data_IF_581834819918
#
_entry.id   IF_581834819918
#
_cell.length_a   1.000
_cell.length_b   1.000
_cell.length_c   1.000
_cell.angle_alpha   90.00
_cell.angle_beta   90.00
_cell.angle_gamma   90.00
#
_symmetry.space_group_name_H-M   'P 1'
#
loop_
_entity.id
_entity.type
_entity.pdbx_description
1 polymer ?
#
# COMPACT_ATOMS: atom_id res chain seq x y z
N UNK A 1 -21.54 -8.59 12.27
CA UNK A 1 -21.63 -8.29 11.04
C UNK A 1 -20.27 -7.49 10.86
N UNK A 2 -19.04 -8.35 11.82
CA UNK A 2 -17.79 -8.20 11.34
C UNK A 2 -16.72 -8.62 10.93
N UNK A 3 -17.12 -9.63 10.19
CA UNK A 3 -16.33 -10.59 9.88
C UNK A 3 -15.28 -9.81 8.18
N UNK A 4 -16.62 -9.00 7.67
CA UNK A 4 -16.09 -8.06 6.32
C UNK A 4 -14.86 -6.98 6.78
N UNK A 5 -15.06 -5.89 7.62
CA UNK A 5 -14.68 -5.11 7.92
C UNK A 5 -12.69 -6.45 8.95
N UNK A 6 -12.99 -6.65 9.47
CA UNK A 6 -11.81 -7.54 9.80
C UNK A 6 -10.96 -8.39 8.93
N UNK A 7 -11.64 -8.45 8.27
CA UNK A 7 -11.55 -9.46 6.44
C UNK A 7 -10.56 -8.56 5.52
N UNK A 8 -11.28 -7.33 5.31
CA UNK A 8 -10.41 -6.04 4.44
C UNK A 8 -9.60 -5.82 5.08
N UNK A 9 -9.54 -5.76 6.74
CA UNK A 9 -8.15 -4.96 7.47
C UNK A 9 -7.06 -5.72 7.17
N UNK A 10 -7.61 -7.83 6.89
CA UNK A 10 -6.30 -8.45 7.41
C UNK A 10 -5.40 -8.43 5.31
N UNK A 11 -6.72 -8.20 4.50
CA UNK A 11 -6.28 -8.22 3.20
C UNK A 11 -4.99 -7.34 2.92
N UNK A 12 -5.02 -5.91 3.57
CA UNK A 12 -5.11 -4.80 3.28
C UNK A 12 -3.24 -4.42 4.21
N UNK A 13 -3.78 -5.08 5.10
CA UNK A 13 -1.82 -5.75 5.79
C UNK A 13 -1.69 -6.77 5.18
N UNK A 14 -1.90 -7.41 4.43
CA UNK A 14 -0.91 -8.87 3.78
C UNK A 14 -0.40 -7.88 2.49
N UNK A 15 -1.48 -7.13 2.00
CA UNK A 15 -1.20 -6.40 0.55
C UNK A 15 0.41 -5.39 1.19
N UNK A 16 0.32 -4.98 2.56
CA UNK A 16 0.89 -3.81 2.84
C UNK A 16 2.19 -4.18 3.11
N UNK A 17 2.42 -5.60 3.58
CA UNK A 17 3.51 -6.45 4.37
C UNK A 17 4.27 -6.92 2.68
N UNK A 18 3.65 -7.22 1.64
CA UNK A 18 4.36 -8.02 0.28
C UNK A 18 5.04 -6.52 -0.29
N UNK A 19 4.03 -5.21 -0.09
CA UNK A 19 4.93 -3.74 -0.62
C UNK A 19 6.03 -2.89 -0.07
N UNK A 20 6.46 -3.62 1.27
CA UNK A 20 7.57 -3.10 2.27
C UNK A 20 8.19 -4.31 1.28
N UNK A 21 8.45 -5.44 1.44
CA UNK A 21 9.00 -6.46 1.39
C UNK A 21 9.50 -6.18 -0.57
N UNK A 22 8.71 -5.83 -1.33
CA UNK A 22 9.31 -5.50 -2.47
C UNK A 22 9.86 -3.86 -2.39
N UNK A 23 9.67 -3.21 -1.64
CA UNK A 23 10.43 -1.97 -1.39
C UNK A 23 12.26 -2.02 -0.33
N UNK A 24 11.43 -3.09 0.40
CA UNK A 24 13.11 -3.12 1.16
C UNK A 24 13.66 -3.85 0.07
N UNK A 25 13.77 -5.01 -0.52
CA UNK A 25 14.45 -6.10 -1.49
C UNK A 25 14.77 -5.04 -2.86
N UNK A 26 13.71 -4.80 -3.66
CA UNK A 26 14.20 -3.84 -4.93
C UNK A 26 14.74 -2.33 -5.18
N UNK A 27 13.67 -1.88 -4.14
CA UNK A 27 14.16 -0.16 -3.88
C UNK A 27 15.48 0.07 -3.10
N UNK A 28 15.47 -0.70 -1.95
CA UNK A 28 16.60 -0.54 -0.88
C UNK A 28 16.09 0.19 -0.15
N UNK A 29 14.90 0.95 -0.17
CA UNK A 29 14.31 2.17 0.83
C UNK A 29 12.92 1.75 1.18
N UNK A 30 11.61 2.30 2.53
CA UNK A 30 10.92 2.11 2.67
C UNK A 30 10.64 3.27 3.19
N UNK A 31 10.00 4.29 3.10
CA UNK A 31 9.37 5.31 3.08
C UNK A 31 8.82 5.28 4.48
N UNK A 32 8.88 6.62 5.70
CA UNK A 32 9.15 6.33 6.63
C UNK A 32 8.00 7.60 7.43
N UNK A 33 7.79 8.24 8.67
CA UNK A 33 6.81 8.97 9.05
C UNK A 33 5.40 8.39 8.89
N UNK A 34 4.66 9.28 8.93
CA UNK A 34 2.98 9.66 9.41
C UNK A 34 2.19 8.70 8.06
N UNK A 35 2.60 9.20 6.94
CA UNK A 35 2.27 9.17 5.82
C UNK A 35 3.07 7.97 4.80
N UNK A 36 3.64 7.46 5.66
CA UNK A 36 4.47 5.77 4.99
C UNK A 36 3.64 5.09 3.99
N UNK A 37 2.81 4.78 4.50
CA UNK A 37 1.63 4.03 3.48
C UNK A 37 1.10 4.46 2.45
N UNK A 38 1.02 6.04 2.18
CA UNK A 38 0.78 6.54 0.89
C UNK A 38 1.98 6.44 -0.05
N UNK A 39 3.15 7.01 0.57
CA UNK A 39 4.63 7.28 0.28
C UNK A 39 5.08 5.79 -0.37
N UNK A 40 4.55 4.35 0.08
CA UNK A 40 4.79 3.38 -0.31
C UNK A 40 3.98 3.26 -1.86
N UNK A 41 2.55 3.29 -1.72
CA UNK A 41 1.94 3.24 -2.70
C UNK A 41 2.36 3.91 -4.18
N UNK A 42 2.71 5.19 -3.80
CA UNK A 42 2.82 6.01 -4.68
C UNK A 42 4.73 5.61 -5.24
N UNK A 43 5.57 5.00 -4.52
CA UNK A 43 6.55 4.59 -4.75
C UNK A 43 6.88 3.24 -5.86
N UNK A 44 5.56 2.05 -5.48
CA UNK A 44 5.49 0.88 -6.23
C UNK A 44 4.66 1.00 -7.44
N UNK A 45 3.74 2.40 -7.28
CA UNK A 45 3.51 3.07 -8.66
C UNK A 45 4.39 3.82 -9.05
N UNK A 46 5.04 3.86 -9.14
CA UNK A 46 6.57 4.20 -10.08
C UNK A 46 7.09 3.83 -10.77
N UNK A 47 8.03 3.81 -12.21
CA UNK A 47 8.76 2.80 -12.66
C UNK A 47 10.22 3.41 -11.65
N UNK A 48 11.06 2.53 -11.80
CA UNK A 48 12.34 2.94 -11.49
C UNK A 48 13.66 2.01 -12.20
N UNK A 49 13.34 3.00 -13.54
CA UNK A 49 14.82 2.85 -14.64
C UNK A 49 15.79 1.66 -13.77
N UNK A 50 16.31 0.69 -14.39
CA UNK A 50 16.90 0.02 -14.53
C UNK A 50 16.77 -1.17 -13.06
N UNK A 51 16.07 -0.46 -11.99
CA UNK A 51 16.09 -1.61 -11.30
C UNK A 51 14.57 -2.35 -10.99
N UNK A 52 13.42 -1.43 -11.37
CA UNK A 52 11.88 -2.16 -11.48
C UNK A 52 10.91 -1.33 -12.51
N UNK A 53 10.40 -2.48 -12.69
CA UNK A 53 8.83 -1.43 -13.55
C UNK A 53 8.12 -1.17 -12.40
N UNK A 54 7.14 0.07 -13.18
CA UNK A 54 6.25 -0.57 -12.22
C UNK A 54 5.47 -1.75 -11.33
N UNK A 55 5.34 -1.79 -10.20
CA UNK A 55 4.70 -3.25 -9.44
C UNK A 55 2.96 -2.78 -9.72
N UNK A 56 2.65 -1.95 -9.31
CA UNK A 56 1.03 -1.48 -9.21
C UNK A 56 0.95 -0.26 -10.62
N UNK A 57 -0.35 -0.83 -11.14
CA UNK A 57 -0.91 0.24 -11.68
C UNK A 57 -1.30 1.54 -11.34
N UNK A 58 -2.06 2.77 -11.95
CA UNK A 58 -2.31 4.09 -11.20
C UNK A 58 -3.91 3.41 -10.29
N UNK A 59 -4.21 2.75 -11.23
CA UNK A 59 -5.82 2.39 -10.79
C UNK A 59 -5.85 1.26 -9.69
N UNK A 60 -4.77 0.43 -9.53
CA UNK A 60 -4.98 -0.18 -8.10
C UNK A 60 -4.58 0.58 -7.16
N UNK A 61 -3.42 1.23 -7.55
CA UNK A 61 -3.06 2.81 -6.30
C UNK A 61 -3.97 3.35 -5.37
N UNK A 62 -5.07 4.26 -6.38
CA UNK A 62 -6.11 4.51 -6.45
C UNK A 62 -6.95 3.93 -5.12
N UNK A 63 -7.75 3.06 -6.00
CA UNK A 63 -8.07 1.84 -5.15
C UNK A 63 -8.15 1.63 -3.87
N UNK A 64 -6.63 1.12 -3.42
CA UNK A 64 -5.73 1.07 -2.09
C UNK A 64 -5.81 1.98 -1.66
N UNK A 65 -5.39 3.78 -1.82
CA UNK A 65 -5.73 4.88 -1.20
C UNK A 65 -7.22 4.83 -0.97
N UNK A 66 -7.81 4.75 -1.39
CA UNK A 66 -9.09 4.32 -0.99
C UNK A 66 -9.81 3.62 -0.05
N UNK A 67 -9.13 2.35 0.16
CA UNK A 67 -9.30 1.34 0.90
C UNK A 67 -8.89 1.92 2.53
N UNK A 68 -7.75 2.32 2.54
CA UNK A 68 -6.84 3.24 3.62
C UNK A 68 -7.65 4.23 3.86
N UNK A 69 -8.28 4.89 3.57
CA UNK A 69 -9.67 5.55 4.21
C UNK A 69 -10.94 5.61 4.77
N UNK A 70 -11.12 4.23 4.06
CA UNK A 70 -12.19 3.37 4.57
C UNK A 70 -11.66 2.80 6.38
N UNK A 71 -10.72 3.03 6.87
CA UNK A 71 -9.67 2.53 7.81
C UNK A 71 -10.34 3.72 8.68
N UNK A 72 -10.33 5.02 8.50
CA UNK A 72 -10.91 6.30 8.98
C UNK A 72 -12.12 6.33 9.09
N UNK A 73 -12.89 5.83 8.08
CA UNK A 73 -14.56 5.67 7.95
C UNK A 73 -15.52 5.32 9.48
N UNK A 74 -14.68 3.96 10.03
CA UNK A 74 -15.30 3.78 11.08
C UNK A 74 -14.77 4.06 12.33
N UNK A 75 -14.45 5.42 12.97
CA UNK A 75 -14.07 6.07 14.65
C UNK A 75 -15.22 7.35 14.29
N UNK A 76 -16.34 7.53 13.88
CA UNK A 76 -17.24 8.49 14.32
C UNK A 76 -18.70 7.88 14.57
#
# INVERSE_FOLDING_TARGET
MDGAALNLHGFYTGVENIFEDIARYLDGDIPKGADWHKQLLLQLSAEIPAVRPRVICQETRFCLEEYRSFRHIRAE
#
